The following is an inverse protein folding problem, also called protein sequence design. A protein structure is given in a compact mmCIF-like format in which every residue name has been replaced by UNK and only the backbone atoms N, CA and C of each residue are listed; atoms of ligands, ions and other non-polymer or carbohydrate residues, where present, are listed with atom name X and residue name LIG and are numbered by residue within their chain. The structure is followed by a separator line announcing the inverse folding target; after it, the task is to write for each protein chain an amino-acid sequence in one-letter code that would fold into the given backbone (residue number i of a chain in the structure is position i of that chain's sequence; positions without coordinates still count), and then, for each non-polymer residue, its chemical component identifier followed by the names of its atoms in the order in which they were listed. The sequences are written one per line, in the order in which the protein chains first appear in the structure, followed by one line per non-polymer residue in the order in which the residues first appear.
data_IF_063633282819
#
_entry.id   IF_063633282819
#
_cell.length_a   1.000
_cell.length_b   1.000
_cell.length_c   1.000
_cell.angle_alpha   90.00
_cell.angle_beta   90.00
_cell.angle_gamma   90.00
#
_symmetry.space_group_name_H-M   'P 1'
#
loop_
_entity.id
_entity.type
_entity.pdbx_description
1 polymer ?
#
# COMPACT_ATOMS: atom_id res chain seq x y z
N UNK A 1 -26.18 -23.61 -5.19
CA UNK A 1 -26.38 -22.36 -4.70
C UNK A 1 -26.36 -22.52 -2.74
N UNK A 2 -25.65 -21.80 -2.59
CA UNK A 2 -25.25 -22.20 -0.76
C UNK A 2 -23.34 -21.79 -1.23
N UNK A 3 -23.60 -20.57 0.15
CA UNK A 3 -21.95 -20.62 0.85
C UNK A 3 -21.00 -19.64 -0.24
N UNK A 4 -21.55 -18.44 -0.45
CA UNK A 4 -20.61 -17.38 -0.76
C UNK A 4 -21.40 -15.86 0.10
N UNK A 5 -21.93 -15.88 1.00
CA UNK A 5 -22.05 -14.74 1.68
C UNK A 5 -21.80 -14.39 3.35
N UNK A 6 -20.57 -13.95 3.22
CA UNK A 6 -19.88 -13.49 4.48
C UNK A 6 -18.67 -12.69 4.11
N UNK A 7 -18.78 -11.55 4.10
CA UNK A 7 -17.60 -11.19 3.97
C UNK A 7 -17.79 -9.06 3.49
N UNK A 8 -19.01 -8.62 4.32
CA UNK A 8 -19.30 -6.96 4.42
C UNK A 8 -20.01 -6.83 5.53
N UNK A 9 -19.23 -5.86 6.74
CA UNK A 9 -20.18 -5.33 7.55
C UNK A 9 -21.77 -5.37 7.40
N UNK A 10 -22.40 -6.26 7.58
CA UNK A 10 -23.43 -6.60 7.69
C UNK A 10 -24.23 -8.09 8.55
N UNK A 11 -23.55 -7.43 10.16
CA UNK A 11 -23.49 -8.95 10.69
C UNK A 11 -24.33 -8.21 12.17
N UNK A 12 -25.54 -8.50 12.81
CA UNK A 12 -26.33 -7.55 13.16
C UNK A 12 -26.84 -6.68 13.75
N UNK A 13 -28.06 -6.66 12.89
CA UNK A 13 -29.09 -5.33 13.18
C UNK A 13 -30.20 -5.95 13.29
N UNK A 14 -30.66 -7.14 14.32
CA UNK A 14 -31.82 -7.72 14.04
C UNK A 14 -31.75 -7.23 15.93
N UNK A 15 -33.65 -6.26 15.25
CA UNK A 15 -34.28 -6.02 16.62
C UNK A 15 -33.62 -4.59 17.71
N UNK A 16 -33.37 -3.10 16.71
CA UNK A 16 -33.17 -2.38 17.71
C UNK A 16 -33.55 -1.06 16.73
N UNK A 17 -34.49 -0.10 17.37
CA UNK A 17 -35.17 0.80 17.03
C UNK A 17 -34.23 1.36 15.79
N UNK A 18 -35.12 1.97 14.45
CA UNK A 18 -34.34 2.24 13.45
C UNK A 18 -33.46 3.77 13.71
N UNK A 19 -33.71 4.69 14.43
CA UNK A 19 -33.16 5.76 14.60
C UNK A 19 -32.22 5.69 15.78
N UNK A 20 -31.84 4.94 16.47
CA UNK A 20 -30.65 4.29 17.24
C UNK A 20 -29.79 3.75 16.57
N UNK A 21 -30.34 2.77 15.74
CA UNK A 21 -29.47 2.13 14.76
C UNK A 21 -28.66 3.69 13.19
N UNK A 22 -29.67 4.95 13.58
CA UNK A 22 -28.81 5.59 12.81
C UNK A 22 -28.33 6.65 13.36
N UNK A 23 -28.62 6.79 14.92
CA UNK A 23 -27.36 7.44 15.23
C UNK A 23 -26.15 6.63 15.64
N UNK A 24 -26.54 5.50 16.03
CA UNK A 24 -25.30 4.75 15.96
C UNK A 24 -24.00 4.38 14.78
N UNK A 25 -24.98 4.17 13.78
CA UNK A 25 -24.93 4.64 12.39
C UNK A 25 -23.99 6.04 11.96
N UNK A 26 -24.89 6.73 12.75
CA UNK A 26 -23.78 7.98 12.31
C UNK A 26 -22.76 8.85 13.53
N UNK A 27 -22.61 8.06 14.70
CA UNK A 27 -21.99 8.28 15.67
C UNK A 27 -20.44 7.08 15.31
N UNK A 28 -20.73 5.68 14.41
CA UNK A 28 -20.12 4.91 14.48
C UNK A 28 -19.50 5.60 12.88
N UNK A 29 -20.20 6.28 11.88
CA UNK A 29 -19.86 6.84 10.62
C UNK A 29 -18.70 7.97 11.27
N UNK A 30 -19.26 8.42 11.74
CA UNK A 30 -18.30 9.65 12.45
C UNK A 30 -16.89 9.40 13.14
N UNK A 31 -17.00 8.32 14.21
CA UNK A 31 -15.78 7.87 14.57
C UNK A 31 -14.90 6.84 13.35
N UNK A 32 -15.75 6.01 12.63
CA UNK A 32 -15.22 5.56 11.36
C UNK A 32 -14.58 6.51 10.43
N UNK A 33 -15.16 7.77 10.40
CA UNK A 33 -14.55 8.85 9.34
C UNK A 33 -13.26 9.46 10.04
N UNK A 34 -13.43 9.89 11.04
CA UNK A 34 -12.35 10.40 11.70
C UNK A 34 -11.25 9.31 11.95
N UNK A 35 -11.48 8.29 11.95
CA UNK A 35 -10.11 7.21 12.13
C UNK A 35 -9.66 6.71 10.51
N UNK A 36 -10.81 6.82 9.95
CA UNK A 36 -10.58 5.95 8.58
C UNK A 36 -9.72 7.72 7.47
N UNK A 37 -10.33 8.44 8.06
CA UNK A 37 -9.48 10.17 7.34
C UNK A 37 -7.65 9.71 8.11
N UNK A 38 -7.98 9.37 9.50
CA UNK A 38 -6.27 9.36 9.67
C UNK A 38 -5.58 7.82 8.98
N UNK A 39 -5.91 6.75 8.74
CA UNK A 39 -5.89 5.78 8.11
C UNK A 39 -5.56 5.69 6.56
N UNK A 40 -6.12 6.71 5.85
CA UNK A 40 -6.08 7.53 4.64
C UNK A 40 -5.25 8.17 4.67
N UNK A 41 -5.00 9.17 5.35
CA UNK A 41 -4.11 10.17 5.51
C UNK A 41 -2.88 9.37 5.68
N UNK A 42 -2.70 8.59 6.61
CA UNK A 42 -1.09 7.71 6.65
C UNK A 42 -1.26 7.17 5.41
N UNK A 43 -2.24 5.95 4.95
CA UNK A 43 -1.87 5.87 3.84
C UNK A 43 -1.35 6.36 2.48
N UNK A 44 -1.99 7.21 2.27
CA UNK A 44 -1.94 8.71 1.07
C UNK A 44 -0.40 9.15 1.46
N UNK A 45 -0.25 9.84 2.62
CA UNK A 45 1.02 10.24 2.52
C UNK A 45 1.93 8.89 2.56
N UNK A 46 2.07 7.80 3.08
CA UNK A 46 2.75 7.13 2.69
C UNK A 46 3.02 6.51 0.85
N UNK A 47 2.00 6.41 0.99
CA UNK A 47 2.11 6.28 -0.96
C UNK A 47 2.34 7.17 -1.66
N UNK A 48 1.99 8.57 -1.54
CA UNK A 48 3.18 9.87 -2.16
C UNK A 48 3.93 10.02 -1.71
N UNK A 49 4.81 9.78 -0.52
CA UNK A 49 6.28 10.07 0.13
C UNK A 49 7.04 8.34 -0.50
N UNK A 50 6.20 7.45 -0.80
CA UNK A 50 6.92 6.34 -1.50
C UNK A 50 7.12 6.69 -2.91
N UNK A 51 6.44 7.19 -3.46
CA UNK A 51 6.00 7.28 -5.21
C UNK A 51 6.89 8.01 -5.48
N UNK A 52 7.27 9.38 -4.26
CA UNK A 52 7.78 10.53 -5.56
C UNK A 52 9.67 10.32 -4.97
N UNK A 53 10.16 9.34 -3.84
CA UNK A 53 11.12 8.79 -3.49
C UNK A 53 11.67 8.12 -4.67
N UNK A 54 10.75 6.93 -4.70
CA UNK A 54 11.27 5.65 -5.55
C UNK A 54 11.16 6.37 -6.61
N UNK A 55 10.49 7.03 -7.41
CA UNK A 55 10.49 7.34 -8.95
C UNK A 55 10.87 8.88 -8.89
N UNK A 56 11.69 9.19 -8.49
CA UNK A 56 12.48 10.64 -8.33
C UNK A 56 11.23 12.08 -8.83
N UNK A 57 10.18 11.97 -9.01
CA UNK A 57 9.30 12.84 -9.31
C UNK A 57 9.52 14.05 -9.38
N UNK A 58 9.60 14.96 -10.34
CA UNK A 58 10.05 16.72 -10.86
C UNK A 58 9.27 17.51 -9.84
N UNK A 59 7.33 17.00 -9.59
CA UNK A 59 6.69 17.91 -8.76
C UNK A 59 6.42 17.37 -7.68
N UNK A 60 7.06 18.46 -6.86
CA UNK A 60 6.38 18.37 -5.39
C UNK A 60 5.19 17.72 -4.91
N UNK A 61 4.48 16.83 -3.83
CA UNK A 61 3.64 16.42 -3.57
C UNK A 61 2.66 17.37 -3.12
N UNK A 62 1.31 17.93 -3.03
CA UNK A 62 0.73 18.19 -2.22
C UNK A 62 -0.44 17.37 -1.62
N UNK A 63 -0.25 17.06 -0.31
CA UNK A 63 -1.18 16.06 0.16
C UNK A 63 -2.07 17.21 0.80
N UNK A 64 -2.27 18.13 1.08
CA UNK A 64 -2.96 18.83 1.62
C UNK A 64 -4.53 18.56 0.91
N UNK A 65 -4.63 18.76 -0.77
CA UNK A 65 -5.36 19.19 -1.65
C UNK A 65 -5.63 17.97 -2.11
N UNK A 66 -4.96 16.45 -1.71
CA UNK A 66 -5.32 16.12 -2.37
C UNK A 66 -6.42 15.09 -1.16
N UNK A 67 -6.18 15.81 0.30
CA UNK A 67 -6.87 14.60 0.93
C UNK A 67 -8.34 15.94 1.22
N UNK A 68 -8.02 17.10 0.64
CA UNK A 68 -9.38 18.16 0.75
C UNK A 68 -9.90 17.08 -0.62
N UNK A 69 -9.66 17.14 -2.02
CA UNK A 69 -10.30 16.46 -3.12
C UNK A 69 -10.81 15.77 -2.32
N UNK A 70 -10.30 14.33 -1.83
CA UNK A 70 -10.25 12.75 -1.37
C UNK A 70 -12.16 13.35 -0.49
N UNK A 71 -11.82 14.14 0.52
CA UNK A 71 -12.60 14.15 1.55
C UNK A 71 -14.23 15.06 0.93
N UNK A 72 -14.29 15.79 0.25
CA UNK A 72 -15.31 16.51 -0.86
C UNK A 72 -15.58 15.41 -1.61
N UNK A 73 -14.92 13.99 -2.18
CA UNK A 73 -15.45 13.31 -3.28
C UNK A 73 -16.05 12.52 -2.17
N UNK A 74 -15.69 11.71 -1.51
CA UNK A 74 -16.55 10.95 -0.29
C UNK A 74 -17.38 11.51 0.35
N UNK A 75 -17.84 12.85 0.29
CA UNK A 75 -19.16 13.40 1.10
C UNK A 75 -20.24 13.47 -0.13
N UNK A 76 -19.99 13.28 -1.39
CA UNK A 76 -20.63 13.22 -2.40
C UNK A 76 -21.23 11.53 -2.55
N UNK A 77 -19.71 10.95 -2.47
CA UNK A 77 -20.84 9.50 -2.51
C UNK A 77 -21.02 8.89 -1.67
N UNK A 78 -21.12 9.31 0.14
CA UNK A 78 -22.10 9.38 0.62
C UNK A 78 -23.15 9.54 0.37
N UNK A 79 -23.68 11.18 0.02
CA UNK A 79 -25.13 11.69 -0.14
C UNK A 79 -25.62 10.70 -1.62
N UNK A 80 -25.36 10.29 -2.18
CA UNK A 80 -25.44 9.14 -2.99
C UNK A 80 -25.60 7.64 -2.95
N UNK A 81 -25.48 7.38 -1.51
CA UNK A 81 -25.33 6.08 -1.10
C UNK A 81 -24.12 4.81 -1.53
N UNK A 82 -22.97 5.83 -2.56
CA UNK A 82 -22.08 4.93 -3.12
C UNK A 82 -21.22 4.51 -2.12
N UNK A 83 -20.43 3.43 -2.06
CA UNK A 83 -18.91 3.29 -2.08
C UNK A 83 -18.23 3.60 -1.61
N UNK A 84 -16.97 4.04 -0.49
CA UNK A 84 -16.17 5.25 0.07
C UNK A 84 -15.09 4.87 -0.86
N UNK A 85 -13.86 5.92 -1.81
CA UNK A 85 -13.26 5.63 -2.23
C UNK A 85 -12.04 5.88 -1.31
N UNK A 86 -10.95 4.98 -1.60
CA UNK A 86 -9.80 5.33 -1.25
C UNK A 86 -8.37 5.37 -1.59
N UNK A 87 -7.44 5.81 -1.54
CA UNK A 87 -6.05 5.32 -2.40
C UNK A 87 -5.44 3.80 -2.53
N UNK A 88 -5.61 2.87 -3.70
CA UNK A 88 -5.00 2.28 -3.62
C UNK A 88 -3.33 1.88 -3.82
N UNK A 89 -2.97 1.52 -2.77
CA UNK A 89 -1.24 0.96 -2.14
C UNK A 89 -0.63 0.66 -3.13
N UNK A 90 -1.00 -0.63 -4.02
CA UNK A 90 -0.28 -1.44 -4.94
C UNK A 90 -0.37 -1.37 -6.08
N UNK A 91 -1.74 -0.25 -6.43
CA UNK A 91 -2.19 0.08 -8.24
C UNK A 91 -1.38 1.60 -8.34
N UNK A 92 -1.45 2.54 -7.25
CA UNK A 92 -0.53 3.41 -7.85
C UNK A 92 0.67 3.61 -8.22
N UNK A 93 1.73 2.83 -7.70
CA UNK A 93 3.33 2.37 -7.92
C UNK A 93 3.15 1.42 -8.98
N UNK A 94 2.33 0.75 -9.51
CA UNK A 94 2.41 0.34 -10.26
C UNK A 94 2.27 1.21 -11.45
N UNK A 95 0.87 1.62 -11.44
CA UNK A 95 1.06 2.80 -12.68
C UNK A 95 1.48 3.60 -12.97
N UNK A 96 2.55 4.15 -11.94
CA UNK A 96 3.35 5.09 -12.48
C UNK A 96 4.91 3.89 -12.66
N UNK A 97 4.43 3.26 -12.45
CA UNK A 97 6.09 1.95 -13.37
C UNK A 97 5.59 1.63 -14.57
N UNK A 98 4.45 1.78 -14.79
CA UNK A 98 4.26 1.72 -16.11
C UNK A 98 4.44 2.67 -17.28
N UNK A 99 4.43 3.66 -16.66
CA UNK A 99 4.90 5.27 -17.20
C UNK A 99 6.53 5.32 -16.99
N UNK A 100 7.12 4.90 -16.66
CA UNK A 100 8.69 4.69 -16.13
C UNK A 100 9.25 4.00 -17.12
N UNK A 101 10.48 5.00 -17.99
CA UNK A 101 11.51 4.40 -18.73
C UNK A 101 12.72 4.01 -17.70
N UNK A 102 12.67 2.38 -17.49
CA UNK A 102 13.82 1.76 -16.84
C UNK A 102 15.47 1.69 -18.12
N UNK A 103 16.07 1.82 -17.40
CA UNK A 103 17.60 1.43 -17.99
C UNK A 103 18.14 0.34 -16.95
N UNK A 104 18.40 -0.72 -17.58
CA UNK A 104 19.47 -1.44 -16.94
C UNK A 104 21.39 -0.68 -16.68
N UNK A 105 21.47 -0.74 -15.38
CA UNK A 105 22.84 -0.08 -15.66
C UNK A 105 23.56 -1.64 -14.37
N UNK A 106 24.14 -2.04 -15.54
CA UNK A 106 25.54 -2.87 -15.27
C UNK A 106 26.28 -2.11 -14.05
N UNK A 107 25.91 -3.10 -12.65
CA UNK A 107 27.21 -2.20 -11.39
C UNK A 107 28.52 -3.50 -11.41
N UNK A 108 29.46 -2.61 -11.09
CA UNK A 108 30.67 -3.17 -10.37
C UNK A 108 30.05 -4.26 -10.03
N UNK A 109 30.65 -5.56 -10.55
CA UNK A 109 30.59 -7.23 -9.85
C UNK A 109 29.44 -7.96 -10.71
N UNK A 110 29.32 -7.77 -12.22
CA UNK A 110 28.12 -8.57 -12.60
C UNK A 110 26.30 -8.59 -12.89
N UNK A 111 25.83 -7.63 -11.80
CA UNK A 111 24.69 -7.63 -11.36
C UNK A 111 23.97 -6.33 -12.09
N UNK A 112 23.36 -6.78 -12.54
CA UNK A 112 22.33 -6.01 -13.59
C UNK A 112 21.01 -5.26 -12.45
N UNK A 113 21.48 -4.18 -12.29
CA UNK A 113 20.28 -3.20 -11.80
C UNK A 113 19.09 -2.32 -12.57
N UNK A 114 17.98 -2.56 -12.67
CA UNK A 114 17.21 -1.94 -13.08
C UNK A 114 16.64 -0.64 -12.73
N UNK A 115 17.06 0.51 -13.07
CA UNK A 115 17.05 1.83 -12.45
C UNK A 115 16.12 2.57 -13.48
N UNK A 116 15.31 3.44 -12.27
CA UNK A 116 14.11 4.18 -12.97
C UNK A 116 15.04 5.77 -13.58
N UNK A 117 14.97 5.56 -14.60
CA UNK A 117 15.34 7.10 -15.22
C UNK A 117 14.82 8.02 -15.05
N UNK A 118 13.27 7.79 -15.67
CA UNK A 118 12.60 9.11 -16.06
C UNK A 118 10.95 8.60 -15.77
N UNK A 119 9.96 8.81 -14.97
CA UNK A 119 8.84 8.82 -15.57
C UNK A 119 8.21 9.57 -15.87
N UNK A 120 7.32 9.48 -16.93
CA UNK A 120 6.41 10.14 -17.75
C UNK A 120 5.15 10.86 -16.77
N UNK A 121 4.91 11.54 -16.14
CA UNK A 121 3.71 12.49 -15.45
C UNK A 121 2.81 13.06 -16.37
N UNK A 122 2.12 12.18 -16.64
CA UNK A 122 1.40 12.16 -18.06
C UNK A 122 0.10 12.25 -16.95
N UNK A 123 -1.04 13.36 -17.26
CA UNK A 123 -2.24 13.25 -16.71
C UNK A 123 -3.78 12.23 -17.24
N UNK A 124 -3.60 12.32 -18.77
CA UNK A 124 -4.18 11.63 -19.70
C UNK A 124 -4.41 10.96 -19.67
N UNK A 125 -3.74 9.65 -18.97
CA UNK A 125 -3.89 7.98 -18.66
C UNK A 125 -4.45 7.77 -17.67
N UNK A 126 -4.41 8.92 -16.58
CA UNK A 126 -5.58 8.74 -15.46
C UNK A 126 -6.71 8.97 -15.74
N UNK A 127 -7.00 9.92 -16.34
CA UNK A 127 -8.01 10.68 -17.09
C UNK A 127 -8.83 9.21 -17.86
N UNK A 128 -7.95 9.07 -18.98
CA UNK A 128 -8.62 7.93 -19.78
C UNK A 128 -8.92 6.67 -19.11
N UNK A 129 -8.51 6.28 -18.35
CA UNK A 129 -8.52 5.53 -17.39
C UNK A 129 -9.92 5.54 -16.44
N UNK A 130 -10.04 6.44 -16.06
CA UNK A 130 -11.66 6.44 -15.16
C UNK A 130 -12.94 6.59 -16.45
N UNK A 131 -12.56 7.46 -17.33
CA UNK A 131 -13.36 7.69 -18.77
C UNK A 131 -13.54 5.73 -19.14
N UNK A 132 -12.81 5.25 -19.26
CA UNK A 132 -12.54 3.63 -19.41
C UNK A 132 -13.93 3.15 -18.60
N UNK A 133 -13.65 3.52 -17.40
CA UNK A 133 -14.36 3.00 -16.46
C UNK A 133 -15.67 3.13 -16.33
N UNK A 134 -16.05 4.19 -16.34
CA UNK A 134 -17.29 4.84 -16.53
C UNK A 134 -18.02 4.05 -17.64
N UNK A 135 -17.21 4.12 -19.18
CA UNK A 135 -17.53 3.46 -20.18
C UNK A 135 -17.83 1.44 -20.18
N UNK A 136 -17.34 1.24 -19.21
CA UNK A 136 -17.59 0.12 -19.19
C UNK A 136 -18.74 -0.32 -18.69
N UNK A 137 -19.40 0.30 -17.35
CA UNK A 137 -20.68 0.39 -16.92
C UNK A 137 -21.84 0.40 -17.87
N UNK A 138 -21.05 1.32 -18.77
CA UNK A 138 -22.54 1.35 -19.68
C UNK A 138 -22.37 0.05 -21.11
N UNK A 139 -21.33 -0.56 -21.07
CA UNK A 139 -21.14 -1.72 -21.85
C UNK A 139 -20.83 -3.30 -21.27
N UNK A 140 -21.49 -3.01 -20.10
CA UNK A 140 -21.98 -4.23 -18.62
C UNK A 140 -22.30 -5.07 -19.10
N UNK A 141 -23.75 -4.93 -20.14
CA UNK A 141 -24.08 -6.49 -20.13
C UNK A 141 -23.99 -7.27 -21.76
N UNK A 142 -22.69 -7.12 -22.56
CA UNK A 142 -22.53 -8.16 -23.61
C UNK A 142 -21.20 -8.38 -23.23
N UNK A 143 -20.05 -7.64 -23.66
CA UNK A 143 -18.24 -7.92 -23.92
C UNK A 143 -17.60 -8.24 -22.68
N UNK A 144 -18.07 -7.64 -21.67
CA UNK A 144 -17.42 -7.47 -20.43
C UNK A 144 -17.29 -9.20 -19.98
N UNK A 145 -18.66 -9.86 -20.06
CA UNK A 145 -18.68 -11.34 -19.28
C UNK A 145 -17.88 -11.90 -20.11
N UNK A 146 -17.39 -11.93 -21.23
CA UNK A 146 -16.32 -13.09 -22.18
C UNK A 146 -14.75 -13.16 -21.54
N UNK A 147 -14.37 -12.44 -20.35
CA UNK A 147 -13.25 -12.32 -19.76
C UNK A 147 -13.41 -13.42 -18.97
N UNK A 148 -12.55 -14.52 -18.80
CA UNK A 148 -12.75 -15.49 -17.80
C UNK A 148 -12.45 -15.02 -16.23
N UNK A 149 -12.93 -15.10 -15.38
CA UNK A 149 -12.64 -14.88 -13.90
C UNK A 149 -11.03 -15.47 -13.72
N UNK A 150 -10.83 -16.54 -14.06
CA UNK A 150 -9.16 -17.04 -13.81
C UNK A 150 -8.11 -16.26 -14.26
N UNK A 151 -8.42 -15.22 -15.72
CA UNK A 151 -7.42 -14.63 -16.46
C UNK A 151 -7.12 -13.51 -14.84
N UNK A 152 -8.25 -12.75 -15.04
CA UNK A 152 -8.18 -11.36 -13.55
C UNK A 152 -7.43 -12.28 -12.45
N UNK A 153 -7.63 -13.62 -11.90
CA UNK A 153 -7.11 -14.38 -10.86
C UNK A 153 -5.63 -14.08 -11.04
N UNK A 154 -5.32 -14.39 -12.09
CA UNK A 154 -3.66 -14.61 -12.89
C UNK A 154 -2.83 -13.12 -12.61
N UNK A 155 -3.88 -12.19 -13.00
CA UNK A 155 -3.31 -10.69 -13.33
C UNK A 155 -3.03 -10.42 -11.86
N UNK A 156 -4.18 -10.86 -10.80
CA UNK A 156 -3.81 -10.14 -9.25
C UNK A 156 -2.46 -11.01 -8.86
N UNK A 157 -2.33 -11.83 -9.17
CA UNK A 157 -1.15 -13.09 -8.50
C UNK A 157 0.19 -13.10 -9.25
N UNK A 158 -0.17 -11.80 -10.25
CA UNK A 158 1.14 -11.47 -11.38
C UNK A 158 1.72 -10.19 -10.19
N UNK A 159 0.82 -9.08 -10.09
CA UNK A 159 0.64 -7.96 -9.42
C UNK A 159 1.28 -8.13 -8.20
N UNK A 160 1.21 -8.70 -7.49
CA UNK A 160 1.20 -9.50 -5.85
C UNK A 160 2.85 -9.86 -5.92
N UNK A 161 2.83 -10.77 -6.95
CA UNK A 161 4.76 -10.93 -6.71
C UNK A 161 5.48 -10.47 -7.60
N UNK A 162 5.02 -9.46 -8.40
CA UNK A 162 6.49 -8.38 -9.27
C UNK A 162 6.43 -7.08 -8.03
N UNK A 163 5.40 -7.34 -7.02
CA UNK A 163 5.16 -6.06 -5.91
C UNK A 163 6.14 -6.44 -4.69
N UNK A 164 5.89 -7.67 -4.28
CA UNK A 164 6.76 -8.04 -3.81
C UNK A 164 8.16 -8.47 -3.78
N UNK A 165 8.67 -8.19 -5.03
CA UNK A 165 10.13 -8.22 -5.61
C UNK A 165 11.04 -7.12 -5.40
N UNK A 166 10.36 -5.60 -5.84
CA UNK A 166 10.58 -4.67 -5.52
C UNK A 166 10.92 -3.70 -3.93
N UNK A 167 10.58 -4.75 -3.12
CA UNK A 167 10.55 -3.91 -1.55
C UNK A 167 11.33 -4.38 -0.78
N UNK A 168 12.31 -3.65 -0.59
CA UNK A 168 13.40 -3.59 0.11
C UNK A 168 13.52 -4.27 1.60
N UNK A 169 12.60 -4.85 2.14
CA UNK A 169 12.57 -5.62 3.54
C UNK A 169 13.24 -7.30 2.96
N UNK A 170 12.21 -7.43 1.49
CA UNK A 170 12.32 -8.96 0.86
C UNK A 170 14.17 -8.94 0.49
N UNK A 171 14.29 -7.88 -0.16
CA UNK A 171 15.86 -7.75 -0.45
C UNK A 171 16.76 -8.36 0.93
N UNK A 172 16.47 -7.09 1.86
CA UNK A 172 17.16 -7.81 2.81
C UNK A 172 16.52 -9.03 4.40
N UNK A 173 16.09 -9.67 3.71
CA UNK A 173 15.14 -10.75 4.31
C UNK A 173 16.14 -11.86 3.17
N UNK A 174 16.16 -11.91 1.71
CA UNK A 174 17.00 -12.29 1.03
C UNK A 174 19.00 -12.70 1.31
N UNK A 175 19.11 -11.26 2.04
CA UNK A 175 20.60 -11.59 2.73
C UNK A 175 20.39 -12.48 3.47
N UNK A 176 19.38 -12.69 4.72
CA UNK A 176 19.89 -13.45 5.89
C UNK A 176 19.89 -15.16 4.75
N UNK A 177 19.79 -15.76 3.85
CA UNK A 177 19.32 -16.56 3.46
C UNK A 177 20.69 -16.73 2.77
N UNK A 178 21.46 -15.62 2.42
CA UNK A 178 22.44 -15.75 1.27
C UNK A 178 24.13 -15.94 2.08
N UNK A 179 24.93 -17.01 1.80
CA UNK A 179 26.25 -17.01 2.11
C UNK A 179 26.96 -15.63 2.33
N UNK A 180 27.75 -14.93 2.99
CA UNK A 180 28.53 -13.97 3.50
C UNK A 180 29.34 -13.68 2.26
N UNK A 181 29.93 -14.54 1.48
CA UNK A 181 31.11 -14.37 0.69
C UNK A 181 29.89 -14.19 -0.81
N UNK A 182 29.11 -14.39 -1.08
CA UNK A 182 28.48 -14.20 -2.28
C UNK A 182 27.74 -12.18 -1.62
N UNK A 183 27.97 -11.76 -1.20
CA UNK A 183 26.79 -10.69 -0.79
C UNK A 183 26.88 -9.39 -2.03
N UNK A 184 25.72 -9.61 -2.87
CA UNK A 184 26.29 -8.15 -3.76
C UNK A 184 26.71 -6.94 -2.98
N UNK A 185 27.83 -6.13 -3.88
CA UNK A 185 28.15 -5.16 -3.41
C UNK A 185 27.84 -3.94 -3.29
N UNK A 186 26.60 -3.58 -2.57
CA UNK A 186 25.42 -2.93 -1.87
C UNK A 186 26.06 -1.30 -1.28
N UNK A 187 26.21 -0.31 -1.14
CA UNK A 187 26.07 0.71 -0.59
C UNK A 187 25.86 0.95 1.05
N UNK A 188 24.61 -0.05 1.78
CA UNK A 188 24.50 -0.31 2.81
C UNK A 188 24.87 -0.87 3.49
N UNK A 189 25.30 -2.32 3.17
CA UNK A 189 26.32 -3.63 3.53
C UNK A 189 27.78 -2.65 3.90
N UNK A 190 28.11 -1.68 3.38
CA UNK A 190 29.32 -1.31 3.71
C UNK A 190 29.52 -0.39 5.03
N UNK A 191 28.37 0.22 5.38
CA UNK A 191 28.17 1.14 6.72
C UNK A 191 27.76 0.81 7.43
N UNK A 192 26.49 -0.35 7.55
CA UNK A 192 25.87 -1.14 9.09
C UNK A 192 26.78 -2.29 9.11
N UNK A 193 26.77 -2.33 10.54
CA UNK A 193 27.10 -3.82 10.38
C UNK A 193 26.40 -4.78 10.58
N UNK A 194 26.54 -5.79 10.12
CA UNK A 194 25.47 -7.00 9.66
C UNK A 194 24.09 -7.43 10.49
N UNK A 195 24.89 -7.34 12.28
CA UNK A 195 23.93 -7.71 13.77
C UNK A 195 23.17 -6.96 13.24
N UNK A 196 22.89 -5.86 13.06
CA UNK A 196 22.43 -4.51 13.18
C UNK A 196 21.25 -4.84 12.46
N UNK A 197 21.62 -5.01 11.04
CA UNK A 197 21.08 -5.25 10.21
C UNK A 197 20.03 -6.44 10.33
N UNK A 198 20.18 -7.49 10.71
CA UNK A 198 19.40 -8.62 10.70
C UNK A 198 18.57 -8.40 11.86
N UNK A 199 18.99 -7.79 13.13
CA UNK A 199 18.30 -7.47 14.29
C UNK A 199 16.53 -6.40 13.23
N UNK A 200 17.30 -5.20 12.65
CA UNK A 200 16.49 -4.53 12.36
C UNK A 200 15.28 -5.90 10.91
N UNK A 201 15.67 -6.17 10.47
CA UNK A 201 15.01 -7.12 9.25
C UNK A 201 13.87 -7.97 10.51
N UNK A 202 14.60 -8.48 11.72
CA UNK A 202 14.14 -9.13 12.10
C UNK A 202 12.61 -8.68 13.31
N UNK A 203 12.97 -7.70 13.34
CA UNK A 203 11.81 -6.50 14.26
C UNK A 203 10.91 -6.83 13.23
N UNK A 204 11.12 -5.79 11.48
CA UNK A 204 10.41 -6.18 10.59
C UNK A 204 9.11 -6.73 10.81
N UNK A 205 10.11 -8.87 10.52
CA UNK A 205 9.55 -9.46 9.74
C UNK A 205 8.03 -9.96 11.03
N UNK A 206 9.00 -9.92 12.68
CA UNK A 206 7.96 -9.72 13.84
C UNK A 206 6.74 -8.88 13.02
N UNK A 207 6.68 -7.77 13.41
CA UNK A 207 5.78 -6.60 12.59
C UNK A 207 4.22 -6.99 11.48
N UNK A 208 5.14 -7.22 11.01
CA UNK A 208 4.54 -8.09 9.24
C UNK A 208 3.64 -9.24 9.67
N UNK A 209 4.65 -10.25 10.67
CA UNK A 209 4.32 -11.43 10.94
C UNK A 209 2.42 -11.27 11.74
N UNK A 210 2.48 -9.86 13.18
CA UNK A 210 1.73 -9.68 13.52
C UNK A 210 0.19 -8.97 12.86
N UNK A 211 1.28 -8.37 11.60
CA UNK A 211 0.01 -7.91 10.72
C UNK A 211 -0.86 -8.83 10.01
N UNK A 212 -0.04 -9.70 9.59
CA UNK A 212 -0.78 -10.67 8.91
C UNK A 212 -1.68 -11.86 10.04
N UNK A 213 -1.35 -11.86 11.17
CA UNK A 213 -2.34 -12.67 11.98
C UNK A 213 -3.47 -11.70 12.50
N UNK A 214 -3.39 -10.16 12.26
CA UNK A 214 -4.19 -9.78 12.82
C UNK A 214 -5.32 -9.42 11.46
N UNK A 215 -4.96 -9.64 10.38
CA UNK A 215 -5.75 -9.41 9.21
C UNK A 215 -6.72 -10.35 9.23
N UNK A 216 -6.12 -11.51 9.30
CA UNK A 216 -6.78 -12.82 9.23
C UNK A 216 -7.76 -13.06 10.15
N UNK A 217 -8.09 -12.15 11.06
CA UNK A 217 -8.68 -12.17 12.48
C UNK A 217 -10.36 -11.57 11.84
N UNK A 218 -11.59 -12.11 12.14
CA UNK A 218 -12.70 -11.94 11.52
C UNK A 218 -12.88 -10.53 12.30
N UNK A 219 -12.39 -10.07 12.97
CA UNK A 219 -13.05 -9.22 14.33
C UNK A 219 -12.86 -7.55 13.85
N UNK A 220 -13.49 -6.89 13.77
CA UNK A 220 -13.34 -5.57 12.76
C UNK A 220 -12.85 -5.03 13.61
N UNK A 221 -12.70 -4.84 14.79
CA UNK A 221 -12.08 -4.03 15.75
C UNK A 221 -10.40 -4.55 15.92
N UNK A 222 -9.91 -5.60 15.27
CA UNK A 222 -8.32 -5.80 15.35
C UNK A 222 -7.96 -4.95 14.43
N UNK A 223 -8.96 -4.88 13.05
CA UNK A 223 -8.01 -3.98 11.54
C UNK A 223 -8.17 -2.78 11.89
N UNK A 224 -8.59 -1.90 12.66
CA UNK A 224 -8.45 -0.72 13.08
C UNK A 224 -7.32 -0.50 13.64
N UNK A 225 -6.72 -1.24 14.88
CA UNK A 225 -5.43 -1.36 15.26
C UNK A 225 -4.25 -0.96 14.55
N UNK A 226 -4.20 -1.24 13.51
CA UNK A 226 -3.15 -1.61 12.64
C UNK A 226 -2.07 -0.62 12.41
N UNK A 227 -2.62 0.82 12.61
CA UNK A 227 -2.00 2.16 11.97
C UNK A 227 -1.33 2.52 13.30
N UNK A 228 -1.95 2.16 14.37
CA UNK A 228 -1.79 2.51 15.86
C UNK A 228 -0.03 1.67 16.24
N UNK A 229 -0.33 0.33 15.92
CA UNK A 229 1.05 -0.57 16.13
C UNK A 229 2.45 -0.21 14.78
N UNK A 230 1.77 0.54 13.55
CA UNK A 230 3.01 0.68 12.85
C UNK A 230 3.70 2.17 13.56
N UNK A 231 2.54 2.83 14.10
CA UNK A 231 3.10 4.61 14.48
C UNK A 231 4.09 4.09 15.56
N UNK A 232 3.64 3.17 16.90
CA UNK A 232 4.37 3.02 17.96
C UNK A 232 5.58 2.40 17.54
N UNK A 233 5.69 1.67 16.62
CA UNK A 233 6.87 0.71 16.51
C UNK A 233 8.59 1.57 15.22
N UNK A 234 7.36 2.33 14.75
CA UNK A 234 8.44 3.63 13.89
C UNK A 234 9.09 4.43 14.77
N UNK A 235 8.37 5.31 15.64
CA UNK A 235 8.62 6.08 16.31
C UNK A 235 9.57 6.07 17.75
N UNK A 236 9.19 4.85 18.27
CA UNK A 236 9.46 4.45 19.77
C UNK A 236 10.31 3.15 19.74
N UNK A 237 10.14 2.42 19.08
CA UNK A 237 11.08 0.83 19.11
C UNK A 237 12.28 1.20 18.16
N UNK A 238 12.23 1.50 16.81
CA UNK A 238 13.27 1.53 16.38
C UNK A 238 14.62 2.54 16.72
N UNK A 239 13.96 3.94 17.24
CA UNK A 239 15.44 4.84 17.35
C UNK A 239 16.01 4.47 18.70
N UNK A 240 15.12 3.43 19.32
CA UNK A 240 16.02 3.32 20.93
C UNK A 240 16.88 1.83 20.50
N UNK A 241 16.34 1.17 19.55
CA UNK A 241 17.17 0.00 19.15
C UNK A 241 18.44 0.27 18.75
N UNK A 242 18.51 1.43 17.64
CA UNK A 242 19.21 1.38 16.04
C UNK A 242 19.83 2.75 16.45
N UNK A 243 21.14 3.19 16.30
CA UNK A 243 21.39 4.75 16.19
C UNK A 243 20.90 4.85 15.10
N UNK A 244 20.76 6.80 15.23
CA UNK A 244 20.19 6.83 13.79
C UNK A 244 21.38 6.55 12.47
N UNK A 245 22.32 7.00 12.64
CA UNK A 245 23.10 7.09 11.48
C UNK A 245 23.40 5.88 10.91
N UNK A 246 22.73 4.40 11.12
CA UNK A 246 22.45 3.07 10.58
C UNK A 246 21.51 2.95 10.16
N UNK A 247 20.17 3.68 10.35
CA UNK A 247 18.56 3.97 10.28
C UNK A 247 18.61 4.40 8.65
N UNK A 248 19.20 5.75 8.48
CA UNK A 248 19.38 6.66 7.29
C UNK A 248 20.42 6.33 6.36
N UNK A 249 21.29 4.90 6.92
CA UNK A 249 22.20 4.23 5.69
C UNK A 249 21.49 2.83 5.23
N UNK A 250 20.34 2.47 5.96
CA UNK A 250 19.29 1.40 5.44
C UNK A 250 18.03 1.91 4.58
N UNK A 251 17.78 3.15 5.30
CA UNK A 251 16.33 4.22 4.53
C UNK A 251 16.59 5.04 3.44
N UNK A 252 17.60 4.98 2.60
CA UNK A 252 17.65 5.79 1.44
C UNK A 252 17.27 4.31 0.55
N UNK A 253 16.92 4.72 -0.78
CA UNK A 253 16.67 4.30 -2.06
C UNK A 253 17.80 3.80 -2.71
N UNK A 254 17.91 2.57 -2.99
CA UNK A 254 18.78 2.44 -3.77
C UNK A 254 19.15 3.24 -5.47
#
# INVERSE_FOLDING_TARGET
LGSIKKGLCFGSCENVNLIESLIQYKRCCFWITLKVNESIRLGFQSLSFFVTIFFRLKKGTSYHWDLFVIGVINILLSLFGLPWVHGALPQSPMHVRSLADMEERITVGNNVQQIVVRVRETRIATILAHIGIGLSLLMLPTPLTYIPRPVLAGLFVYMALTSVGDNQLLERVKLIFIEQSAYPPSHYIRRVPQRRMHLFTGLQLIQLAVLCGSGFTDKPFVKMVFPILLFLQMHRLIPHVIERKYLEAMDRPM
#
